data_IF_195613585488
#
_entry.id   IF_195613585488
#
_cell.length_a   1.000
_cell.length_b   1.000
_cell.length_c   1.000
_cell.angle_alpha   90.00
_cell.angle_beta   90.00
_cell.angle_gamma   90.00
#
_symmetry.space_group_name_H-M   'P 1'
#
loop_
_entity.id
_entity.type
_entity.pdbx_description
1 polymer ?
#
# COMPACT_ATOMS: atom_id res chain seq x y z
N UNK A 1 -14.26 44.27 26.87
CA UNK A 1 -14.12 43.31 25.89
C UNK A 1 -12.74 43.57 25.28
N UNK A 2 -12.14 42.41 25.42
CA UNK A 2 -10.75 42.06 25.36
C UNK A 2 -10.82 41.62 23.88
N UNK A 3 -10.20 42.39 22.87
CA UNK A 3 -10.06 42.05 21.75
C UNK A 3 -8.63 41.31 21.40
N UNK A 4 -8.59 39.90 21.37
CA UNK A 4 -7.42 39.15 20.89
C UNK A 4 -7.46 39.54 19.98
N UNK A 5 -6.08 39.97 19.44
CA UNK A 5 -5.36 40.02 18.10
C UNK A 5 -4.74 38.40 18.16
N UNK A 6 -4.97 38.02 17.26
CA UNK A 6 -4.11 36.69 16.69
C UNK A 6 -3.43 37.54 15.90
N UNK A 7 -2.09 37.68 16.33
CA UNK A 7 -0.83 37.98 15.06
C UNK A 7 -0.99 37.13 14.13
N UNK A 8 -1.00 37.18 13.02
CA UNK A 8 -0.85 35.66 12.14
C UNK A 8 0.42 35.42 12.23
N UNK A 9 0.63 34.21 12.83
CA UNK A 9 1.99 33.54 12.62
C UNK A 9 2.95 33.52 11.74
N UNK A 10 4.02 34.19 11.89
CA UNK A 10 4.98 33.99 10.48
C UNK A 10 4.88 32.40 9.89
N UNK A 11 4.73 32.79 8.22
CA UNK A 11 4.68 31.62 7.86
C UNK A 11 6.29 30.78 8.03
N UNK A 12 5.99 29.26 8.64
CA UNK A 12 7.30 28.53 8.80
C UNK A 12 7.93 28.70 7.46
N UNK A 13 9.48 27.97 7.51
CA UNK A 13 9.97 28.11 6.12
C UNK A 13 10.14 26.52 6.11
N UNK A 14 10.11 25.48 5.02
CA UNK A 14 10.27 24.19 4.50
C UNK A 14 11.04 24.04 5.82
N UNK A 15 12.65 24.24 6.00
CA UNK A 15 13.77 23.59 7.33
C UNK A 15 12.59 23.84 8.69
N UNK A 16 11.79 24.92 8.99
CA UNK A 16 11.45 24.58 9.85
C UNK A 16 10.37 23.67 10.04
N UNK A 17 9.47 23.56 9.26
CA UNK A 17 8.17 22.81 9.15
C UNK A 17 9.00 21.16 9.08
N UNK A 18 10.08 20.56 8.98
CA UNK A 18 10.83 19.35 8.56
C UNK A 18 11.26 19.14 10.07
N UNK A 19 12.07 20.33 10.66
CA UNK A 19 12.49 20.22 11.95
C UNK A 19 11.59 20.28 12.86
N UNK A 20 10.06 20.58 13.05
CA UNK A 20 9.34 20.51 14.10
C UNK A 20 8.41 19.20 13.89
N UNK A 21 8.29 18.57 12.39
CA UNK A 21 7.81 17.08 12.56
C UNK A 21 8.93 16.70 13.07
N UNK A 22 10.05 16.48 12.87
CA UNK A 22 11.13 15.57 13.25
C UNK A 22 10.93 15.52 15.07
N UNK A 23 10.65 16.59 15.61
CA UNK A 23 10.96 17.02 16.98
C UNK A 23 10.06 16.44 17.72
N UNK A 24 8.73 16.47 17.09
CA UNK A 24 7.64 15.83 17.31
C UNK A 24 7.26 14.64 17.81
N UNK A 25 7.82 14.12 16.08
CA UNK A 25 7.82 12.20 16.28
C UNK A 25 9.06 11.68 17.64
N UNK A 26 10.08 12.37 17.60
CA UNK A 26 10.89 11.93 18.54
C UNK A 26 10.11 12.02 19.96
N UNK A 27 9.41 13.26 20.11
CA UNK A 27 9.14 13.20 21.32
C UNK A 27 7.85 12.11 21.71
N UNK A 28 7.51 11.92 21.06
CA UNK A 28 6.38 10.53 21.32
C UNK A 28 7.15 9.18 21.53
N UNK A 29 8.30 9.48 21.46
CA UNK A 29 9.23 7.81 22.60
C UNK A 29 9.93 8.40 23.65
N UNK A 30 10.27 9.78 24.04
CA UNK A 30 10.94 10.10 25.37
C UNK A 30 9.63 10.16 26.31
N UNK A 31 8.46 9.86 26.08
CA UNK A 31 7.14 10.10 26.85
C UNK A 31 6.38 8.24 27.20
N UNK A 32 7.51 7.25 27.81
CA UNK A 32 7.30 5.94 28.04
C UNK A 32 6.02 6.36 29.33
N UNK A 33 4.45 6.55 29.40
CA UNK A 33 3.80 6.34 30.71
C UNK A 33 3.19 7.11 31.33
N UNK A 34 4.32 7.49 31.62
CA UNK A 34 3.96 8.30 32.87
C UNK A 34 3.41 9.99 33.18
N UNK A 35 3.02 10.04 32.43
CA UNK A 35 2.14 11.43 32.28
C UNK A 35 1.26 11.33 30.52
N UNK A 36 -0.26 10.86 31.02
CA UNK A 36 -1.40 11.06 29.72
C UNK A 36 -1.33 12.26 29.58
N UNK A 37 -1.24 13.53 29.94
CA UNK A 37 -1.42 14.76 29.27
C UNK A 37 0.24 15.20 28.70
N UNK A 38 0.95 14.70 28.94
CA UNK A 38 2.21 15.23 28.27
C UNK A 38 2.28 14.67 26.90
N UNK A 39 1.60 13.32 26.47
CA UNK A 39 1.53 12.53 25.43
C UNK A 39 0.51 13.06 24.74
N UNK A 40 -1.16 13.40 24.98
CA UNK A 40 -1.98 14.11 24.40
C UNK A 40 -1.28 15.76 23.84
N UNK A 41 -0.31 16.33 24.71
CA UNK A 41 0.22 17.39 23.88
C UNK A 41 1.01 17.25 23.02
N UNK A 42 1.67 15.87 22.79
CA UNK A 42 2.41 15.46 21.54
C UNK A 42 1.80 15.37 20.46
N UNK A 43 1.09 14.28 20.58
CA UNK A 43 -0.03 13.92 19.80
C UNK A 43 -0.52 15.47 19.23
N UNK A 44 -0.83 16.20 19.69
CA UNK A 44 -1.79 17.69 19.32
C UNK A 44 -0.58 18.33 18.61
N UNK A 45 0.33 18.74 18.87
CA UNK A 45 1.65 19.11 17.99
C UNK A 45 2.23 18.60 17.19
N UNK A 46 2.30 17.05 16.95
CA UNK A 46 2.01 16.12 15.86
C UNK A 46 1.10 16.07 15.07
N UNK A 47 -0.15 16.42 14.95
CA UNK A 47 -1.38 16.49 14.37
C UNK A 47 -1.23 18.40 14.15
N UNK A 48 -0.89 19.15 14.17
CA UNK A 48 -1.14 20.51 14.16
C UNK A 48 0.19 20.78 12.96
N UNK A 49 1.51 20.08 12.95
CA UNK A 49 2.82 19.62 11.99
C UNK A 49 2.26 19.05 11.20
N UNK A 50 1.53 18.31 11.07
CA UNK A 50 1.39 17.37 10.15
C UNK A 50 0.22 18.10 8.76
N UNK A 51 -0.55 19.18 9.41
CA UNK A 51 -2.00 20.29 9.02
C UNK A 51 -0.69 20.81 8.20
N UNK A 52 0.04 21.32 8.96
CA UNK A 52 0.96 23.33 8.48
C UNK A 52 2.08 21.63 7.11
N UNK A 53 1.97 20.76 7.00
CA UNK A 53 3.01 20.29 6.28
C UNK A 53 1.79 19.94 4.65
N UNK A 54 0.65 19.27 5.30
CA UNK A 54 -0.55 19.28 4.10
C UNK A 54 -0.88 20.35 3.74
N UNK A 55 -0.77 22.16 4.18
CA UNK A 55 -1.32 23.08 3.71
C UNK A 55 0.15 23.40 2.85
N UNK A 56 1.03 23.35 3.38
CA UNK A 56 2.37 23.66 2.09
C UNK A 56 2.78 22.73 0.73
N UNK A 57 2.28 21.35 0.97
CA UNK A 57 2.07 20.53 0.03
C UNK A 57 1.13 20.60 -0.79
N UNK A 58 -0.28 21.22 -0.32
CA UNK A 58 -1.45 20.98 -1.61
C UNK A 58 -2.19 22.29 -1.51
N UNK A 59 -1.57 23.27 -0.86
CA UNK A 59 -1.81 24.75 -0.78
C UNK A 59 -3.21 24.60 0.28
N UNK A 60 -3.93 26.08 0.48
CA UNK A 60 -5.26 26.24 1.29
C UNK A 60 -6.70 25.99 0.78
N UNK A 61 -6.40 26.12 -0.54
CA UNK A 61 -7.66 25.92 -1.29
C UNK A 61 -7.86 27.85 -2.07
N UNK A 62 -7.18 28.81 -1.53
CA UNK A 62 -7.08 30.01 -2.17
C UNK A 62 -5.49 29.99 -2.61
N UNK A 63 -5.02 29.72 -2.29
CA UNK A 63 -3.36 29.51 -2.94
C UNK A 63 -2.75 28.16 -3.29
N UNK A 64 -2.45 28.14 -4.29
CA UNK A 64 -1.38 27.09 -5.29
C UNK A 64 -0.06 26.69 -4.12
N UNK A 65 0.12 26.04 -4.06
CA UNK A 65 1.48 25.25 -3.62
C UNK A 65 2.73 25.90 -3.72
N UNK A 66 3.60 26.55 -3.60
CA UNK A 66 4.53 26.84 -3.72
C UNK A 66 5.73 25.84 -3.94
N UNK A 67 5.86 25.48 -5.47
CA UNK A 67 6.80 24.08 -5.96
C UNK A 67 8.27 24.44 -5.48
N UNK A 68 8.97 25.68 -5.22
CA UNK A 68 10.07 25.61 -4.13
C UNK A 68 9.73 25.65 -3.34
N UNK A 69 9.29 25.63 -2.73
CA UNK A 69 9.02 25.51 -1.29
C UNK A 69 8.83 24.06 -0.76
N UNK A 70 7.96 23.36 -1.60
CA UNK A 70 7.56 21.96 -2.02
C UNK A 70 8.82 21.27 -1.88
N UNK A 71 9.52 21.25 -2.84
CA UNK A 71 11.04 20.51 -3.36
C UNK A 71 11.63 20.57 -1.58
N UNK A 72 11.72 22.34 -1.37
CA UNK A 72 12.89 21.94 -0.66
C UNK A 72 12.85 21.08 0.84
N UNK A 73 11.24 21.05 1.36
CA UNK A 73 10.66 20.69 2.09
C UNK A 73 10.74 19.17 2.26
N UNK A 74 10.57 18.49 0.96
CA UNK A 74 10.91 17.02 0.65
C UNK A 74 12.33 16.89 0.53
N UNK A 75 12.95 17.70 0.61
CA UNK A 75 15.03 17.52 0.60
C UNK A 75 15.55 17.43 1.88
N UNK A 76 14.67 18.19 2.54
CA UNK A 76 14.66 18.34 4.06
C UNK A 76 13.76 17.01 4.72
N UNK A 77 12.86 16.55 5.05
CA UNK A 77 12.26 15.22 5.23
C UNK A 77 13.32 14.40 4.23
N UNK A 78 13.52 13.88 3.16
CA UNK A 78 14.68 13.08 3.09
C UNK A 78 15.83 12.83 3.94
N UNK A 79 16.42 13.87 3.97
CA UNK A 79 18.00 14.11 4.56
C UNK A 79 18.06 14.20 6.27
N UNK A 80 16.66 14.52 7.18
CA UNK A 80 16.68 14.38 8.33
C UNK A 80 15.95 12.92 8.46
N UNK A 81 15.91 12.08 8.22
CA UNK A 81 15.38 10.67 8.22
C UNK A 81 13.94 10.84 8.49
N UNK A 82 13.19 11.51 8.30
CA UNK A 82 11.72 12.17 8.59
C UNK A 82 10.86 10.50 8.02
N UNK A 83 11.18 10.22 7.37
CA UNK A 83 10.28 9.01 6.24
C UNK A 83 10.59 7.61 7.03
N UNK A 84 11.55 7.54 7.75
CA UNK A 84 11.23 6.59 8.74
C UNK A 84 10.62 6.81 9.95
N UNK A 85 10.80 7.85 10.23
CA UNK A 85 9.99 8.31 11.51
C UNK A 85 8.67 8.10 11.42
N UNK A 86 8.28 8.78 10.32
CA UNK A 86 6.35 8.71 9.46
C UNK A 86 6.16 7.26 9.83
N UNK A 87 6.68 6.12 9.03
CA UNK A 87 6.44 5.16 9.14
C UNK A 87 6.57 4.01 10.36
N UNK A 88 7.36 4.09 11.29
CA UNK A 88 7.30 3.95 12.72
C UNK A 88 6.52 4.39 13.39
N UNK A 89 6.57 5.49 13.18
CA UNK A 89 5.21 6.11 14.59
C UNK A 89 4.16 5.84 13.79
N UNK A 90 3.32 5.73 12.89
CA UNK A 90 2.64 5.31 12.24
C UNK A 90 1.22 5.28 13.20
N UNK A 91 1.52 3.55 14.06
CA UNK A 91 0.62 3.12 15.01
C UNK A 91 0.33 4.03 16.45
N UNK A 92 0.97 4.81 16.71
CA UNK A 92 1.28 5.59 18.04
C UNK A 92 -0.03 7.01 17.32
N UNK A 93 -0.18 7.40 16.09
CA UNK A 93 -0.96 8.23 15.40
C UNK A 93 -2.22 8.44 15.95
N UNK A 94 -2.42 9.88 16.03
CA UNK A 94 -4.15 9.78 16.20
C UNK A 94 -4.93 9.56 14.82
N UNK A 95 -5.97 9.91 14.74
CA UNK A 95 -6.72 9.63 13.33
C UNK A 95 -6.96 10.12 11.99
N UNK A 96 -6.86 11.46 12.65
CA UNK A 96 -6.17 12.40 12.11
C UNK A 96 -5.01 12.99 11.34
N UNK A 97 -4.23 12.78 12.31
CA UNK A 97 -2.73 13.02 12.13
C UNK A 97 -2.52 11.75 10.70
N UNK A 98 -2.97 10.54 11.20
CA UNK A 98 -2.97 9.23 10.00
C UNK A 98 -3.51 9.45 8.53
N UNK A 99 -5.04 9.92 8.43
CA UNK A 99 -5.66 10.71 7.45
C UNK A 99 -4.31 11.73 6.27
N UNK A 100 -3.85 12.62 7.22
CA UNK A 100 -3.14 13.62 6.77
C UNK A 100 -2.14 12.85 6.03
N UNK A 101 -1.35 12.35 6.99
CA UNK A 101 0.22 11.49 6.92
C UNK A 101 -0.58 10.85 5.38
N UNK A 102 -1.30 10.39 5.06
CA UNK A 102 -1.26 8.62 3.96
C UNK A 102 -1.78 10.13 2.72
N UNK A 103 -2.46 11.20 2.76
CA UNK A 103 -2.38 12.14 1.64
C UNK A 103 -1.12 13.05 1.59
N UNK A 104 -0.41 13.40 2.19
CA UNK A 104 1.01 13.61 2.09
C UNK A 104 2.05 12.78 1.55
N UNK A 105 1.71 11.47 2.31
CA UNK A 105 2.44 10.45 1.89
C UNK A 105 2.66 10.61 0.08
N UNK A 106 0.92 10.39 -0.66
CA UNK A 106 1.05 10.23 -1.86
C UNK A 106 1.38 11.64 -2.86
N UNK A 107 1.59 12.83 -2.21
CA UNK A 107 2.19 13.71 -2.58
C UNK A 107 3.73 13.58 -2.56
N UNK A 108 4.35 13.52 -1.19
CA UNK A 108 5.93 13.24 -1.31
C UNK A 108 6.42 12.32 -2.26
N UNK A 109 5.40 11.09 -2.36
CA UNK A 109 6.13 10.38 -3.30
C UNK A 109 6.35 10.03 -4.75
N UNK A 110 5.88 11.38 -4.97
CA UNK A 110 5.61 11.91 -6.22
C UNK A 110 6.08 13.24 -6.76
N UNK A 111 6.85 13.57 -5.90
CA UNK A 111 7.66 14.75 -6.05
C UNK A 111 8.83 14.66 -6.75
N UNK A 112 9.49 15.34 -7.61
CA UNK A 112 10.65 15.27 -8.18
C UNK A 112 11.92 16.34 -8.07
N UNK A 113 12.80 16.23 -7.42
CA UNK A 113 13.65 16.90 -7.32
C UNK A 113 14.69 16.90 -8.91
N UNK A 114 14.76 17.58 -9.88
CA UNK A 114 15.73 17.33 -10.84
C UNK A 114 14.75 16.42 -11.45
N UNK A 115 15.50 15.40 -11.59
CA UNK A 115 15.14 14.30 -12.56
C UNK A 115 14.73 13.14 -11.46
N UNK A 116 15.21 12.80 -10.41
CA UNK A 116 14.94 12.12 -9.57
C UNK A 116 13.67 12.00 -8.67
N UNK A 117 12.91 11.09 -8.46
CA UNK A 117 11.79 10.94 -7.60
C UNK A 117 12.69 10.79 -5.95
N UNK A 118 12.80 11.98 -4.94
CA UNK A 118 13.64 12.15 -3.84
C UNK A 118 13.15 11.09 -2.83
N UNK A 119 12.11 11.09 -2.32
CA UNK A 119 11.42 9.85 -1.69
C UNK A 119 11.55 8.54 -2.04
N UNK A 120 11.41 8.35 -2.95
CA UNK A 120 11.62 6.99 -3.67
C UNK A 120 13.04 6.37 -3.49
N UNK A 121 13.92 7.18 -3.36
CA UNK A 121 15.21 7.16 -3.59
C UNK A 121 15.77 6.89 -2.09
N UNK A 122 14.85 7.71 -1.07
CA UNK A 122 15.01 7.58 0.50
C UNK A 122 15.06 5.79 0.65
N UNK A 123 13.84 5.58 0.03
CA UNK A 123 13.15 4.00 0.44
C UNK A 123 14.05 3.21 -0.18
N UNK A 124 14.56 3.08 -1.58
CA UNK A 124 15.43 2.38 -2.02
C UNK A 124 16.77 2.05 -1.38
N UNK A 125 17.29 2.94 -0.31
CA UNK A 125 18.44 2.53 0.33
C UNK A 125 17.73 2.54 1.81
N UNK A 126 16.52 2.43 2.05
CA UNK A 126 16.06 1.86 3.46
C UNK A 126 14.60 1.10 2.73
N UNK A 127 15.27 -0.27 2.42
CA UNK A 127 13.70 -1.06 2.04
C UNK A 127 13.41 -1.97 2.52
N UNK A 128 13.86 -1.82 4.01
CA UNK A 128 12.99 -2.50 5.36
C UNK A 128 11.65 -1.47 5.90
N UNK A 129 12.32 -0.54 5.44
CA UNK A 129 10.63 0.17 5.67
C UNK A 129 9.12 -0.41 5.08
N UNK A 130 9.56 -0.73 4.19
CA UNK A 130 8.12 -1.64 3.09
C UNK A 130 8.17 -2.72 4.26
N UNK A 131 8.67 -3.42 4.85
CA UNK A 131 8.63 -4.72 5.22
C UNK A 131 7.47 -4.35 7.03
N UNK A 132 7.98 -3.10 6.84
CA UNK A 132 7.33 -2.41 8.23
C UNK A 132 5.97 -2.08 7.65
N UNK A 133 5.51 -1.26 6.81
CA UNK A 133 4.07 -1.56 5.95
C UNK A 133 3.38 -2.58 5.78
N UNK A 134 4.15 -3.82 5.47
CA UNK A 134 3.23 -5.19 5.28
C UNK A 134 3.02 -5.94 6.74
N UNK A 135 3.90 -5.65 7.77
CA UNK A 135 3.80 -6.14 9.21
C UNK A 135 2.49 -5.24 9.81
N UNK A 136 2.43 -3.93 9.79
CA UNK A 136 1.85 -3.43 10.34
C UNK A 136 0.36 -3.36 10.02
N UNK A 137 0.11 -4.27 8.86
CA UNK A 137 -1.21 -4.83 8.35
C UNK A 137 -1.69 -5.76 9.00
N UNK A 138 -1.26 -6.17 9.88
CA UNK A 138 -1.87 -7.28 11.23
C UNK A 138 -2.42 -6.15 12.46
N UNK A 139 -2.34 -4.71 12.03
CA UNK A 139 -3.05 -3.61 13.70
C UNK A 139 -4.39 -3.49 12.93
N UNK A 140 -5.40 -3.70 13.11
CA UNK A 140 -6.86 -3.61 12.42
C UNK A 140 -6.76 -1.99 12.12
N UNK A 141 -6.30 -1.13 12.81
CA UNK A 141 -6.68 0.54 13.31
C UNK A 141 -5.90 1.04 12.07
N UNK A 142 -4.91 0.68 11.63
CA UNK A 142 -4.14 1.08 10.69
C UNK A 142 -3.93 0.34 9.30
N UNK A 143 -4.36 -0.83 9.46
CA UNK A 143 -3.95 -1.66 7.71
C UNK A 143 -4.52 -0.90 7.06
N UNK A 144 -5.88 -0.15 6.65
CA UNK A 144 -6.03 0.54 5.55
C UNK A 144 -5.18 1.97 5.10
N UNK A 145 -4.38 2.25 6.21
CA UNK A 145 -3.78 3.45 6.63
C UNK A 145 -1.93 3.10 5.52
N UNK A 146 -1.82 1.40 6.34
CA UNK A 146 -0.48 1.39 5.50
C UNK A 146 -0.88 0.44 3.94
N UNK A 147 -1.72 0.13 3.98
CA UNK A 147 -2.45 -0.91 2.42
C UNK A 147 -1.98 0.87 1.60
N UNK A 148 -2.72 1.85 1.80
CA UNK A 148 -2.55 3.33 0.81
C UNK A 148 -1.42 3.55 0.63
N UNK A 149 -0.35 4.00 1.90
CA UNK A 149 1.30 3.91 1.87
C UNK A 149 1.81 2.86 0.84
N UNK A 150 1.59 1.64 1.15
CA UNK A 150 1.83 0.48 0.62
C UNK A 150 1.50 0.75 -0.94
N UNK A 151 0.82 0.85 -1.55
CA UNK A 151 -0.10 1.22 -2.84
C UNK A 151 0.88 2.31 -3.35
N UNK A 152 1.48 3.37 -2.70
CA UNK A 152 1.99 4.01 -3.53
C UNK A 152 3.10 4.02 -3.78
N UNK A 153 3.83 3.16 -3.00
CA UNK A 153 5.24 2.70 -3.12
C UNK A 153 5.55 1.72 -4.11
N UNK A 154 4.68 0.82 -4.22
CA UNK A 154 4.58 -0.42 -5.40
C UNK A 154 4.28 0.49 -6.99
N UNK A 155 3.82 1.18 -6.94
CA UNK A 155 3.91 1.50 -7.83
C UNK A 155 5.05 1.97 -8.78
N UNK A 156 6.41 2.46 -7.91
CA UNK A 156 7.69 1.76 -8.76
C UNK A 156 7.94 0.53 -8.57
N UNK A 157 8.81 0.45 -9.76
CA UNK A 157 9.24 -0.81 -10.52
C UNK A 157 10.04 -1.40 -9.26
N UNK A 158 11.46 -1.18 -8.38
CA UNK A 158 12.29 -1.43 -8.27
C UNK A 158 11.45 -1.73 -6.47
N UNK A 159 10.44 -0.88 -5.93
CA UNK A 159 9.86 -1.30 -4.66
C UNK A 159 8.99 -2.38 -4.84
N UNK A 160 8.31 -2.32 -5.88
CA UNK A 160 7.08 -2.99 -5.53
C UNK A 160 8.27 -4.72 -6.34
N UNK A 161 9.36 -4.80 -6.69
CA UNK A 161 10.40 -6.03 -7.04
C UNK A 161 11.07 -6.71 -5.44
N UNK A 162 11.25 -5.52 -4.70
CA UNK A 162 11.79 -5.88 -3.12
C UNK A 162 10.98 -6.36 -2.82
N UNK A 163 9.39 -6.12 -2.51
CA UNK A 163 8.04 -6.42 -1.39
C UNK A 163 7.46 -7.88 -2.40
N UNK A 164 7.64 -8.00 -3.15
CA UNK A 164 7.52 -9.52 -3.49
C UNK A 164 8.35 -10.13 -3.86
N UNK A 165 9.59 -10.29 -3.72
CA UNK A 165 10.86 -10.76 -3.41
C UNK A 165 10.81 -10.84 -1.54
N UNK A 166 10.37 -9.98 -0.91
CA UNK A 166 10.46 -10.43 1.05
C UNK A 166 9.63 -11.33 0.97
N UNK A 167 10.24 -11.84 2.04
CA UNK A 167 9.43 -12.62 2.89
C UNK A 167 8.54 -12.26 3.84
N UNK A 168 8.49 -11.04 3.97
CA UNK A 168 6.89 -10.18 4.13
C UNK A 168 5.55 -10.60 3.34
N UNK A 169 5.95 -10.56 2.13
CA UNK A 169 4.93 -11.05 0.76
C UNK A 169 3.93 -12.26 1.64
N UNK A 170 4.55 -13.53 1.59
CA UNK A 170 3.62 -14.34 2.50
C UNK A 170 2.74 -14.10 3.54
N UNK A 171 2.85 -12.74 3.68
CA UNK A 171 1.95 -12.97 5.45
C UNK A 171 0.68 -11.99 3.67
N UNK A 172 0.68 -11.91 2.73
CA UNK A 172 -0.98 -11.83 2.30
C UNK A 172 -2.17 -12.61 1.88
N UNK A 173 -0.97 -13.72 1.73
CA UNK A 173 -2.12 -15.31 1.96
C UNK A 173 -2.34 -15.08 2.90
N UNK A 174 -2.30 -14.54 4.01
CA UNK A 174 -2.98 -14.55 5.29
C UNK A 174 -3.99 -13.58 5.09
N UNK A 175 -3.24 -12.54 5.12
CA UNK A 175 -4.39 -11.04 4.96
C UNK A 175 -5.69 -11.00 4.14
N UNK A 176 -5.59 -11.60 3.35
CA UNK A 176 -6.63 -12.07 2.39
C UNK A 176 -7.60 -12.76 2.73
N UNK A 177 -7.73 -13.39 3.72
CA UNK A 177 -8.31 -14.52 4.00
C UNK A 177 -8.67 -14.14 5.82
N UNK A 178 -8.50 -12.83 6.49
CA UNK A 178 -8.70 -12.30 7.24
C UNK A 178 -10.52 -11.84 7.61
N UNK A 179 -11.27 -12.21 8.66
CA UNK A 179 -12.64 -12.65 8.55
C UNK A 179 -12.89 -10.96 8.57
N UNK A 180 -12.15 -9.85 9.06
CA UNK A 180 -12.26 -8.64 8.84
C UNK A 180 -12.50 -7.86 7.39
N UNK A 181 -13.93 -8.14 6.76
CA UNK A 181 -14.02 -7.53 4.94
C UNK A 181 -12.89 -6.26 4.79
N UNK A 182 -13.06 -5.40 5.52
CA UNK A 182 -12.32 -4.08 5.12
C UNK A 182 -11.04 -4.09 4.90
N UNK A 183 -10.26 -5.04 6.42
CA UNK A 183 -8.79 -4.84 5.81
C UNK A 183 -8.47 -6.41 4.94
N UNK A 184 -9.54 -6.94 4.68
CA UNK A 184 -8.94 -8.19 3.93
C UNK A 184 -9.30 -7.95 2.35
N UNK A 185 -10.39 -7.00 1.83
CA UNK A 185 -10.09 -6.26 0.90
C UNK A 185 -9.45 -5.62 -0.02
N UNK A 186 -8.80 -4.70 1.60
CA UNK A 186 -7.65 -3.49 0.97
C UNK A 186 -6.47 -4.57 1.26
N UNK A 187 -6.06 -5.90 1.59
CA UNK A 187 -5.06 -6.37 1.47
C UNK A 187 -4.97 -6.87 -0.18
N UNK A 188 -6.02 -7.16 -0.42
CA UNK A 188 -6.42 -8.41 -1.57
C UNK A 188 -5.96 -7.47 -2.97
N UNK A 189 -6.53 -5.69 -2.23
CA UNK A 189 -5.68 -4.86 -3.53
C UNK A 189 -4.89 -4.72 -3.27
N UNK A 190 -3.91 -4.89 -2.58
CA UNK A 190 -2.36 -4.26 -2.88
C UNK A 190 -1.86 -5.99 -3.29
N UNK A 191 -2.42 -7.31 -2.77
CA UNK A 191 -1.96 -8.09 -3.47
C UNK A 191 -2.11 -8.75 -4.72
N UNK A 192 -2.99 -7.95 -5.28
CA UNK A 192 -2.92 -7.59 -6.43
C UNK A 192 -2.44 -6.78 -7.41
N UNK A 193 -2.15 -5.46 -7.21
CA UNK A 193 -1.72 -4.34 -7.21
C UNK A 193 0.05 -4.90 -7.43
N UNK A 194 0.91 -5.99 -6.52
CA UNK A 194 2.04 -6.05 -6.61
C UNK A 194 2.09 -7.42 -8.01
N UNK A 195 0.95 -8.24 -8.11
CA UNK A 195 1.16 -9.29 -9.07
C UNK A 195 0.63 -8.98 -10.22
N UNK A 196 0.30 -7.81 -10.38
CA UNK A 196 -0.05 -7.24 -11.99
C UNK A 196 0.16 -5.56 -12.63
N UNK A 197 1.03 -5.49 -11.40
CA UNK A 197 1.45 -3.95 -11.82
C UNK A 197 2.76 -3.56 -12.98
N UNK A 198 3.67 -4.34 -12.81
CA UNK A 198 4.99 -4.91 -13.22
C UNK A 198 5.13 -6.37 -14.12
N UNK A 199 4.30 -6.22 -14.69
CA UNK A 199 4.37 -7.68 -15.77
C UNK A 199 5.53 -8.41 -15.97
N UNK A 200 6.71 -7.83 -16.03
CA UNK A 200 8.46 -8.38 -15.89
C UNK A 200 8.51 -8.59 -14.97
N UNK A 201 8.42 -7.98 -13.73
CA UNK A 201 8.75 -8.43 -12.13
C UNK A 201 8.03 -9.88 -12.13
N UNK A 202 6.77 -9.16 -12.09
CA UNK A 202 5.78 -10.63 -11.92
C UNK A 202 6.50 -11.79 -12.37
N UNK A 203 6.82 -11.77 -13.66
CA UNK A 203 7.21 -13.30 -14.61
C UNK A 203 8.44 -13.35 -14.01
N UNK A 204 9.56 -12.47 -13.68
CA UNK A 204 10.60 -13.37 -13.10
C UNK A 204 10.49 -14.16 -12.00
N UNK A 205 9.70 -13.23 -10.70
CA UNK A 205 9.23 -13.76 -9.55
C UNK A 205 8.66 -15.35 -9.35
N UNK A 206 7.51 -15.08 -10.34
CA UNK A 206 6.63 -16.22 -10.55
C UNK A 206 7.35 -17.79 -10.95
N UNK A 207 8.49 -17.51 -12.19
CA UNK A 207 9.34 -18.12 -12.87
C UNK A 207 9.96 -18.54 -11.60
N UNK A 208 10.75 -18.14 -10.53
CA UNK A 208 11.75 -18.19 -9.94
C UNK A 208 10.61 -19.22 -8.76
N UNK A 209 9.55 -18.72 -8.31
CA UNK A 209 9.10 -18.84 -6.98
C UNK A 209 8.03 -20.03 -7.23
N UNK A 210 8.09 -20.53 -8.62
CA UNK A 210 6.56 -21.01 -9.12
C UNK A 210 6.06 -22.14 -7.80
N UNK A 211 6.68 -23.38 -7.76
CA UNK A 211 6.15 -24.20 -6.65
C UNK A 211 5.74 -23.30 -5.28
N UNK A 212 5.97 -23.02 -5.19
CA UNK A 212 6.25 -22.63 -3.49
C UNK A 212 4.65 -21.15 -3.98
N UNK A 213 4.61 -20.38 -4.87
CA UNK A 213 3.59 -19.60 -4.97
C UNK A 213 2.12 -19.93 -5.11
N UNK A 214 2.39 -21.14 -6.52
CA UNK A 214 1.15 -21.39 -6.61
C UNK A 214 0.81 -22.76 -5.67
N UNK A 215 1.40 -23.15 -4.32
CA UNK A 215 1.21 -24.18 -3.61
C UNK A 215 0.16 -22.81 -2.61
N UNK A 216 0.63 -22.18 -2.31
CA UNK A 216 -0.14 -21.33 -1.34
C UNK A 216 -0.89 -20.66 -2.02
N UNK A 217 -0.92 -20.52 -3.32
CA UNK A 217 -2.12 -20.33 -4.25
C UNK A 217 -3.27 -20.33 -4.11
N UNK A 218 -3.22 -21.68 -4.04
CA UNK A 218 -4.28 -22.80 -4.15
C UNK A 218 -5.09 -23.09 -3.22
N UNK A 219 -4.59 -22.91 -2.47
CA UNK A 219 -5.15 -22.37 -0.71
C UNK A 219 -6.16 -21.29 -1.07
N UNK A 220 -5.73 -20.18 -1.78
CA UNK A 220 -7.12 -19.37 -1.46
C UNK A 220 -7.65 -19.59 -2.77
N UNK A 221 -7.68 -20.50 -3.96
CA UNK A 221 -8.12 -20.88 -4.59
C UNK A 221 -9.52 -22.08 -4.11
N UNK A 222 -9.20 -22.37 -3.47
CA UNK A 222 -9.87 -23.77 -2.10
C UNK A 222 -10.47 -23.27 -1.08
N UNK A 223 -10.34 -22.05 -0.22
CA UNK A 223 -10.76 -21.47 0.33
C UNK A 223 -12.30 -21.26 0.71
N UNK A 224 -12.44 -21.64 2.06
CA UNK A 224 -13.95 -21.38 2.18
C UNK A 224 -14.88 -20.23 1.98
N UNK A 225 -14.22 -18.88 1.90
CA UNK A 225 -14.43 -17.96 2.20
C UNK A 225 -14.44 -17.20 0.28
N UNK A 226 -15.81 -17.74 0.13
CA UNK A 226 -16.47 -16.54 -1.31
C UNK A 226 -16.13 -15.96 -1.91
N UNK A 227 -15.37 -14.77 -1.48
CA UNK A 227 -15.08 -13.83 -1.73
C UNK A 227 -13.72 -13.75 -2.10
N UNK A 228 -12.82 -14.44 -0.72
CA UNK A 228 -11.17 -14.73 -1.56
C UNK A 228 -11.07 -15.60 -2.90
N UNK A 229 -11.90 -16.47 -2.76
CA UNK A 229 -12.18 -18.12 -3.48
C UNK A 229 -11.83 -17.27 -5.27
N UNK A 230 -13.43 -16.32 -5.43
CA UNK A 230 -13.60 -15.61 -6.42
C UNK A 230 -12.83 -14.46 -6.85
N UNK A 231 -12.15 -14.18 -6.47
CA UNK A 231 -11.15 -12.87 -6.11
C UNK A 231 -10.18 -13.24 -7.07
N UNK A 232 -9.46 -14.34 -6.54
CA UNK A 232 -8.21 -15.21 -6.58
C UNK A 232 -8.61 -15.73 -7.31
N UNK A 233 -9.40 -16.56 -8.07
CA UNK A 233 -9.54 -17.12 -9.24
C UNK A 233 -9.40 -16.07 -10.43
N UNK A 234 -9.76 -14.81 -10.38
CA UNK A 234 -10.26 -13.86 -11.46
C UNK A 234 -8.83 -13.15 -11.38
N UNK A 235 -8.25 -13.07 -10.59
CA UNK A 235 -7.19 -12.41 -9.89
C UNK A 235 -6.15 -13.56 -10.70
N UNK A 236 -5.90 -14.95 -10.73
CA UNK A 236 -5.22 -15.96 -11.73
C UNK A 236 -5.19 -15.80 -13.15
N UNK A 237 -6.33 -15.44 -13.83
CA UNK A 237 -6.61 -15.40 -15.19
C UNK A 237 -6.19 -14.14 -15.52
N UNK A 238 -6.03 -13.36 -14.68
CA UNK A 238 -5.64 -11.76 -15.17
C UNK A 238 -3.85 -12.04 -15.22
N UNK A 239 -2.95 -12.11 -14.15
CA UNK A 239 -1.82 -12.57 -14.31
C UNK A 239 -0.97 -13.86 -15.36
N UNK A 240 -1.40 -14.79 -15.15
CA UNK A 240 -1.35 -15.77 -16.46
C UNK A 240 -1.51 -15.44 -17.54
N UNK A 241 -2.65 -14.51 -18.15
CA UNK A 241 -2.77 -14.48 -19.40
C UNK A 241 -1.79 -13.06 -20.00
N UNK A 242 -1.06 -12.30 -19.27
CA UNK A 242 -0.17 -11.43 -19.54
C UNK A 242 0.80 -12.20 -20.45
N UNK A 243 1.15 -11.35 -21.66
CA UNK A 243 2.26 -11.79 -22.64
C UNK A 243 3.58 -12.47 -21.89
N UNK A 244 4.12 -11.98 -20.98
CA UNK A 244 5.34 -11.96 -20.37
C UNK A 244 4.94 -13.57 -19.27
N UNK A 245 3.84 -13.97 -19.39
CA UNK A 245 3.64 -15.25 -18.29
C UNK A 245 3.34 -16.56 -18.87
N UNK A 246 3.46 -16.21 -20.36
CA UNK A 246 2.94 -16.97 -21.29
C UNK A 246 3.70 -18.70 -21.27
N UNK A 247 4.85 -18.53 -20.47
CA UNK A 247 5.42 -20.09 -20.20
C UNK A 247 5.31 -20.45 -18.76
N UNK A 248 4.66 -19.99 -17.76
CA UNK A 248 4.10 -20.05 -16.74
C UNK A 248 2.61 -20.63 -16.94
N UNK A 249 1.92 -19.57 -17.79
CA UNK A 249 0.75 -20.33 -18.11
C UNK A 249 0.42 -21.95 -19.04
N UNK A 250 1.78 -22.05 -19.68
CA UNK A 250 2.06 -23.68 -20.26
C UNK A 250 2.00 -24.55 -19.17
N UNK A 251 2.70 -24.09 -18.31
CA UNK A 251 3.53 -24.80 -17.68
C UNK A 251 1.48 -25.38 -16.38
N UNK A 252 1.14 -24.27 -15.77
CA UNK A 252 -0.08 -24.72 -15.46
C UNK A 252 -1.00 -24.90 -15.37
N UNK A 253 -1.56 -25.12 -16.83
CA UNK A 253 -2.44 -25.87 -17.23
C UNK A 253 -1.97 -27.03 -17.75
N UNK A 254 -0.98 -27.60 -18.05
CA UNK A 254 -0.06 -29.44 -17.82
C UNK A 254 -0.03 -30.14 -16.69
N UNK A 255 -0.07 -29.07 -15.32
CA UNK A 255 -0.37 -29.77 -14.58
C UNK A 255 -1.77 -30.25 -13.90
N UNK A 256 -1.94 -31.64 -13.85
CA UNK A 256 -3.23 -32.47 -13.76
C UNK A 256 -3.90 -31.53 -12.17
N UNK A 257 -3.17 -31.63 -11.26
CA UNK A 257 -3.47 -30.76 -10.04
C UNK A 257 -4.49 -29.52 -10.67
N UNK A 258 -3.59 -28.53 -11.10
CA UNK A 258 -4.39 -27.27 -11.25
C UNK A 258 -5.44 -27.40 -11.93
N UNK A 259 -5.14 -28.12 -13.10
CA UNK A 259 -6.76 -28.43 -13.91
C UNK A 259 -7.84 -28.96 -13.17
N UNK A 260 -7.55 -29.84 -12.29
CA UNK A 260 -8.98 -30.69 -11.64
C UNK A 260 -9.36 -28.96 -10.90
N UNK A 261 -8.54 -28.70 -9.92
CA UNK A 261 -9.16 -27.17 -9.60
C UNK A 261 -9.94 -25.94 -10.33
N UNK A 262 -9.49 -25.94 -11.38
CA UNK A 262 -10.16 -25.12 -12.53
C UNK A 262 -11.30 -25.81 -12.87
N UNK A 263 -11.47 -27.08 -13.17
CA UNK A 263 -12.46 -27.75 -13.95
C UNK A 263 -13.46 -27.54 -12.48
N UNK A 264 -13.17 -28.06 -11.17
CA UNK A 264 -13.91 -27.89 -10.33
C UNK A 264 -14.46 -26.46 -9.90
N UNK A 265 -13.90 -25.53 -9.51
CA UNK A 265 -14.47 -23.97 -9.86
C UNK A 265 -15.73 -23.45 -10.97
N UNK A 266 -14.75 -24.02 -12.54
CA UNK A 266 -15.89 -23.75 -13.52
C UNK A 266 -17.45 -24.32 -13.56
N UNK A 267 -17.11 -25.95 -12.46
CA UNK A 267 -18.49 -26.69 -12.26
C UNK A 267 -19.24 -26.09 -11.48
N UNK A 268 -18.79 -25.29 -10.38
CA UNK A 268 -19.10 -24.52 -9.16
C UNK A 268 -19.67 -23.02 -9.59
N UNK A 269 -19.09 -22.98 -10.99
CA UNK A 269 -19.28 -21.12 -11.50
C UNK A 269 -20.93 -21.64 -12.12
N UNK A 270 -20.93 -22.32 -13.34
CA UNK A 270 -21.88 -22.93 -14.38
C UNK A 270 -23.29 -23.66 -13.39
N UNK A 271 -22.93 -24.29 -11.96
CA UNK A 271 -23.67 -24.49 -11.40
C UNK A 271 -24.72 -23.56 -10.70
N UNK A 272 -23.73 -22.21 -10.13
CA UNK A 272 -24.59 -21.33 -9.73
C UNK A 272 -25.15 -20.40 -10.74
N UNK A 273 -24.64 -20.53 -12.02
CA UNK A 273 -25.45 -19.96 -12.88
C UNK A 273 -26.58 -20.21 -13.26
N UNK A 274 -26.92 -21.80 -13.06
CA UNK A 274 -28.09 -22.36 -13.55
C UNK A 274 -28.78 -21.95 -12.32
N UNK A 275 -28.84 -21.32 -11.14
CA UNK A 275 -29.52 -21.22 -9.97
C UNK A 275 -29.80 -19.53 -10.03
N UNK A 276 -29.08 -18.68 -10.97
CA UNK A 276 -30.06 -17.33 -11.08
C UNK A 276 -28.93 -16.31 -11.61
N UNK A 277 -29.47 -15.51 -12.62
CA UNK A 277 -29.05 -13.97 -13.51
C UNK A 277 -27.71 -14.19 -14.04
N UNK A 278 -27.77 -13.45 -14.95
CA UNK A 278 -26.80 -12.71 -15.92
C UNK A 278 -25.58 -13.61 -16.64
N UNK A 279 -25.39 -13.55 -17.50
CA UNK A 279 -24.32 -14.21 -18.61
C UNK A 279 -23.52 -13.71 -19.37
N UNK A 280 -22.97 -12.48 -19.19
CA UNK A 280 -22.71 -11.55 -20.39
C UNK A 280 -21.23 -11.03 -20.41
N UNK A 281 -20.66 -11.35 -19.86
CA UNK A 281 -18.58 -11.54 -20.05
C UNK A 281 -17.91 -12.42 -19.87
N UNK A 282 -18.21 -13.58 -19.38
CA UNK A 282 -17.39 -14.83 -19.95
C UNK A 282 -17.35 -15.84 -20.49
N UNK A 283 -18.36 -15.92 -21.35
CA UNK A 283 -18.62 -16.45 -22.41
C UNK A 283 -17.30 -16.09 -23.75
N UNK A 284 -16.98 -15.35 -23.76
CA UNK A 284 -15.83 -14.30 -24.98
C UNK A 284 -14.81 -14.62 -24.04
N UNK A 285 -14.01 -15.00 -23.35
CA UNK A 285 -13.17 -15.24 -22.96
C UNK A 285 -12.35 -17.06 -22.90
N UNK A 286 -13.27 -17.90 -22.88
CA UNK A 286 -13.56 -19.16 -23.16
C UNK A 286 -13.62 -19.70 -24.91
N UNK A 287 -13.99 -19.03 -25.53
CA UNK A 287 -13.79 -19.14 -27.03
C UNK A 287 -12.57 -18.95 -28.17
N UNK A 288 -12.48 -17.51 -27.49
CA UNK A 288 -10.83 -17.26 -27.75
C UNK A 288 -9.62 -18.27 -27.33
N UNK A 289 -10.11 -19.37 -27.03
CA UNK A 289 -8.84 -20.24 -26.52
C UNK A 289 -9.19 -21.17 -27.10
N UNK A 290 -9.59 -21.36 -27.93
CA UNK A 290 -9.99 -22.36 -29.01
C UNK A 290 -10.24 -22.23 -30.69
N UNK A 291 -9.43 -20.89 -31.26
CA UNK A 291 -9.25 -20.41 -32.01
C UNK A 291 -7.49 -20.19 -32.69
#
# INVERSE_FOLDING_TARGET
MSFSFFKPSRPKTPQEVAKAIKDSLVALDTKTVVEVKALEKALEEVEKNFGTMRCMLCGDGEAEPNMEQVTQLVQEICKEDIIALLIHKLPSLGWEARKDLVHCWSILLKQKVGTTFCCVQYIENHMELLDSLVVWYDNKEIALNCGNMLRECIKFSTLAKYVLEAPSFELFFKFVELPTFDVASDAFSTFKDLLTKHETVVSEFLTAHYDEFFDSYEKLLTSTNYVTRRQSLKLLSEFLLEPPNSHIMKRYISEVQYLKVMMTLLKAFFCSLCQGVRSDQWSNAILDLSS
#
